data_IF_312964018868
#
_entry.id   IF_312964018868
#
_cell.length_a   1.000
_cell.length_b   1.000
_cell.length_c   1.000
_cell.angle_alpha   90.00
_cell.angle_beta   90.00
_cell.angle_gamma   90.00
#
_symmetry.space_group_name_H-M   'P 1'
#
loop_
_entity.id
_entity.type
_entity.pdbx_description
1 polymer ?
#
# COMPACT_ATOMS: atom_id res chain seq x y z
N UNK A 1 2.39 -14.69 12.08
CA UNK A 1 1.42 -16.22 12.76
C UNK A 1 -0.13 -15.94 12.59
N UNK A 2 -1.03 -16.64 12.87
CA UNK A 2 -2.38 -16.65 12.19
C UNK A 2 -3.14 -14.83 12.58
N UNK A 3 -2.70 -14.49 13.50
CA UNK A 3 -3.22 -12.93 13.78
C UNK A 3 -2.48 -12.11 12.68
N UNK A 4 -1.34 -12.10 12.43
CA UNK A 4 -0.51 -11.36 11.11
C UNK A 4 -0.94 -11.68 10.06
N UNK A 5 -1.64 -12.98 9.61
CA UNK A 5 -2.65 -13.21 8.65
C UNK A 5 -3.31 -12.63 8.03
N UNK A 6 -3.77 -12.56 9.30
CA UNK A 6 -5.25 -11.48 9.32
C UNK A 6 -5.61 -10.12 9.13
N UNK A 7 -4.46 -9.62 9.76
CA UNK A 7 -4.24 -8.20 9.63
C UNK A 7 -3.63 -7.84 7.88
N UNK A 8 -2.69 -8.68 7.38
CA UNK A 8 -2.22 -8.31 6.34
C UNK A 8 -3.41 -8.30 5.51
N UNK A 9 -4.57 -9.45 5.40
CA UNK A 9 -5.61 -9.36 4.72
C UNK A 9 -6.84 -8.02 5.27
N UNK A 10 -6.57 -7.83 6.26
CA UNK A 10 -6.88 -6.52 6.94
C UNK A 10 -7.12 -5.56 5.96
N UNK A 11 -5.75 -5.15 5.94
CA UNK A 11 -5.11 -3.95 5.25
C UNK A 11 -5.28 -3.93 3.46
N UNK A 12 -5.41 -4.93 3.31
CA UNK A 12 -5.38 -5.40 1.80
C UNK A 12 -7.18 -4.97 1.65
N UNK A 13 -8.15 -5.85 2.57
CA UNK A 13 -9.24 -5.54 2.20
C UNK A 13 -9.27 -3.80 2.11
N UNK A 14 -9.07 -2.85 2.78
CA UNK A 14 -8.87 -1.81 3.36
C UNK A 14 -8.14 -1.08 2.10
N UNK A 15 -7.20 -1.18 1.54
CA UNK A 15 -6.29 -0.75 0.74
C UNK A 15 -7.65 -0.62 -0.68
N UNK A 16 -8.24 -2.02 -1.04
CA UNK A 16 -9.35 -2.24 -2.21
C UNK A 16 -10.09 -1.42 -2.08
N UNK A 17 -10.71 -1.32 -0.94
CA UNK A 17 -12.21 -0.46 -0.85
C UNK A 17 -11.94 1.20 -0.88
N UNK A 18 -10.92 1.12 -0.11
CA UNK A 18 -10.44 2.98 -0.28
C UNK A 18 -10.19 3.47 -1.67
N UNK A 19 -9.55 2.32 -2.72
CA UNK A 19 -9.41 2.67 -4.18
C UNK A 19 -10.41 2.36 -5.06
N UNK A 20 -11.43 1.61 -4.43
CA UNK A 20 -12.99 1.47 -5.07
C UNK A 20 -13.52 2.24 -4.94
N UNK A 21 -13.73 3.01 -3.51
CA UNK A 21 -14.61 4.02 -3.39
C UNK A 21 -14.59 5.28 -4.04
N UNK A 22 -13.14 5.95 -4.38
CA UNK A 22 -12.78 7.15 -4.90
C UNK A 22 -13.23 6.83 -6.62
N UNK A 23 -13.43 5.45 -7.05
CA UNK A 23 -13.57 5.13 -8.57
C UNK A 23 -15.27 5.51 -8.78
N UNK A 24 -15.85 5.46 -7.30
CA UNK A 24 -17.87 5.78 -7.78
C UNK A 24 -18.14 6.92 -7.67
N UNK A 25 -17.51 8.14 -7.32
CA UNK A 25 -17.56 9.22 -6.78
C UNK A 25 -17.14 10.24 -8.14
N UNK A 26 -18.54 10.65 -8.90
CA UNK A 26 -18.20 11.09 -10.23
C UNK A 26 -17.60 12.37 -10.10
N UNK A 27 -16.55 12.62 -9.27
CA UNK A 27 -15.73 14.04 -9.95
C UNK A 27 -14.52 13.74 -10.57
N UNK A 28 -14.12 14.70 -11.51
CA UNK A 28 -13.16 14.79 -12.47
C UNK A 28 -11.50 14.34 -11.64
N UNK A 29 -11.34 13.72 -11.42
CA UNK A 29 -9.40 12.85 -11.05
C UNK A 29 -10.16 10.99 -10.65
N UNK A 30 -10.45 10.36 -11.69
CA UNK A 30 -10.41 9.09 -12.01
C UNK A 30 -9.02 8.39 -11.49
N UNK A 31 -8.55 8.68 -11.03
CA UNK A 31 -7.02 8.11 -10.50
C UNK A 31 -6.64 8.46 -9.05
N UNK A 32 -7.19 9.04 -8.30
CA UNK A 32 -6.16 9.96 -6.99
C UNK A 32 -5.62 8.48 -6.48
N UNK A 33 -4.83 8.76 -6.20
CA UNK A 33 -3.43 7.75 -5.75
C UNK A 33 -3.27 7.88 -4.28
N UNK A 34 -3.66 6.79 -3.50
CA UNK A 34 -3.59 6.84 -1.82
C UNK A 34 -2.35 7.34 -1.89
N UNK A 35 -1.87 8.08 -0.69
CA UNK A 35 -0.83 8.32 0.03
C UNK A 35 -0.28 7.45 0.92
N UNK A 36 1.26 6.93 0.64
CA UNK A 36 1.33 5.92 1.38
C UNK A 36 1.20 5.86 3.09
N UNK A 37 1.90 7.32 3.14
CA UNK A 37 2.03 7.58 4.41
C UNK A 37 0.41 7.73 4.99
N UNK A 38 -0.71 8.23 4.80
CA UNK A 38 -1.91 8.39 5.02
C UNK A 38 -2.31 7.06 5.07
N UNK A 39 -1.95 5.78 4.57
CA UNK A 39 -2.27 4.48 4.65
C UNK A 39 -2.00 4.02 5.84
N UNK A 40 -0.36 4.06 5.85
CA UNK A 40 0.20 3.31 6.86
C UNK A 40 0.51 4.04 8.41
N UNK A 41 0.52 5.06 8.32
CA UNK A 41 0.18 6.24 9.83
C UNK A 41 -0.98 6.02 10.75
N UNK A 42 -0.37 5.70 11.76
CA UNK A 42 -1.45 5.86 13.21
C UNK A 42 -1.29 7.08 13.93
N UNK A 43 -2.26 8.15 14.31
CA UNK A 43 -1.68 8.94 14.53
C UNK A 43 -1.51 9.09 16.31
N UNK A 44 -1.89 8.04 16.65
CA UNK A 44 -2.15 7.34 18.29
C UNK A 44 -0.93 6.93 18.55
N UNK A 45 -0.43 5.82 18.03
CA UNK A 45 0.42 4.79 18.11
C UNK A 45 1.83 4.34 16.64
N UNK A 46 3.49 5.11 17.40
CA UNK A 46 4.44 5.27 16.53
C UNK A 46 4.10 3.28 16.14
N UNK A 47 3.94 2.29 17.13
CA UNK A 47 4.54 1.46 17.10
C UNK A 47 3.57 0.62 16.27
N UNK A 48 2.49 1.23 15.87
CA UNK A 48 1.02 0.84 15.52
C UNK A 48 1.48 1.24 13.50
N UNK A 49 2.24 2.44 13.75
CA UNK A 49 2.81 2.79 12.66
C UNK A 49 3.41 1.41 11.79
N UNK A 50 4.57 1.19 12.74
CA UNK A 50 5.46 0.45 12.15
C UNK A 50 4.90 -1.11 12.20
N UNK A 51 4.19 -1.48 12.38
CA UNK A 51 3.41 -2.71 12.32
C UNK A 51 2.43 -2.69 10.99
N UNK A 52 1.84 -1.50 10.81
CA UNK A 52 1.05 -1.36 9.09
C UNK A 52 2.77 -0.84 7.91
N UNK A 53 3.22 -0.62 8.36
CA UNK A 53 4.44 -0.68 7.26
C UNK A 53 4.80 -2.07 6.97
N UNK A 54 5.04 -2.68 8.12
CA UNK A 54 5.82 -3.92 8.02
C UNK A 54 4.58 -4.86 7.36
N UNK A 55 3.45 -4.74 7.62
CA UNK A 55 2.31 -5.63 6.56
C UNK A 55 2.26 -5.33 5.64
N UNK A 56 2.16 -4.11 4.99
CA UNK A 56 2.34 -3.39 3.74
C UNK A 56 3.73 -3.74 2.94
N UNK A 57 4.53 -4.08 3.42
CA UNK A 57 5.58 -5.34 2.98
C UNK A 57 5.86 -6.56 2.60
N UNK A 58 4.53 -6.80 2.72
CA UNK A 58 4.51 -8.48 2.46
C UNK A 58 3.26 -8.21 1.72
N UNK A 59 2.39 -7.26 1.96
CA UNK A 59 1.64 -7.08 0.49
C UNK A 59 2.03 -6.62 -0.90
N UNK A 60 3.07 -6.32 -0.59
CA UNK A 60 4.50 -5.31 -2.24
C UNK A 60 5.24 -7.20 -2.51
N UNK A 61 5.34 -7.54 -1.27
CA UNK A 61 6.07 -8.65 -1.61
C UNK A 61 5.51 -9.67 -2.34
N UNK A 62 4.22 -10.37 -2.04
CA UNK A 62 3.69 -10.86 -2.22
C UNK A 62 2.35 -10.34 -3.86
N UNK A 63 3.46 -9.33 -4.11
CA UNK A 63 2.61 -8.59 -5.80
C UNK A 63 0.82 -8.51 -5.29
N UNK A 64 0.81 -7.80 -4.44
CA UNK A 64 -0.86 -7.85 -3.83
C UNK A 64 -0.90 -6.11 -3.74
N UNK A 65 0.12 -5.29 -3.72
CA UNK A 65 -0.15 -3.90 -3.81
C UNK A 65 1.51 -4.06 -4.58
N UNK A 66 0.99 -2.43 -5.16
CA UNK A 66 2.52 -1.55 -5.32
C UNK A 66 2.99 -0.12 -4.81
N UNK A 67 3.66 0.24 -5.15
CA UNK A 67 4.09 1.61 -4.40
C UNK A 67 4.75 2.19 -5.91
N UNK A 68 4.31 3.59 -5.92
CA UNK A 68 4.45 4.29 -7.30
C UNK A 68 4.95 5.72 -6.68
N UNK A 69 5.58 6.55 -7.53
CA UNK A 69 5.73 8.00 -6.84
C UNK A 69 4.63 8.48 -7.81
N UNK A 70 3.98 9.94 -7.15
CA UNK A 70 2.95 10.86 -7.84
C UNK A 70 4.41 11.63 -8.59
N UNK A 71 3.36 12.66 -9.56
CA UNK A 71 3.61 13.72 -9.68
C UNK A 71 4.80 14.94 -8.92
N UNK A 72 4.36 15.17 -7.45
CA UNK A 72 5.34 15.21 -6.73
C UNK A 72 6.53 14.50 -5.74
N UNK A 73 6.19 13.78 -6.85
CA UNK A 73 7.56 12.47 -6.12
C UNK A 73 7.00 11.93 -4.82
N UNK A 74 6.12 11.94 -4.55
CA UNK A 74 5.50 11.31 -3.09
C UNK A 74 4.97 10.03 -3.12
N UNK A 75 5.29 9.11 -2.07
CA UNK A 75 5.25 7.63 -2.75
C UNK A 75 3.62 7.45 -2.33
N UNK A 76 3.12 6.77 -3.04
CA UNK A 76 1.68 6.31 -3.14
C UNK A 76 1.75 4.98 -3.45
N UNK A 77 0.44 4.30 -2.76
CA UNK A 77 0.27 2.79 -2.65
C UNK A 77 -1.24 2.26 -3.77
N UNK A 78 -0.95 1.40 -4.32
CA UNK A 78 -2.30 0.99 -5.30
C UNK A 78 -2.31 -0.56 -4.75
N UNK A 79 -3.84 -1.19 -4.91
CA UNK A 79 -4.25 -2.68 -5.22
C UNK A 79 -3.10 -3.31 -6.69
N UNK A 80 -2.79 -4.31 -6.26
CA UNK A 80 -2.37 -4.74 -8.00
C UNK A 80 -3.60 -5.09 -8.32
N UNK A 81 -3.97 -4.66 -9.63
CA UNK A 81 -4.76 -5.70 -10.66
C UNK A 81 -5.01 -7.35 -10.90
N UNK A 82 -5.80 -7.70 -10.07
CA UNK A 82 -5.45 -9.11 -10.13
C UNK A 82 -5.58 -9.64 -11.40
N UNK A 83 -4.55 -9.73 -12.38
CA UNK A 83 -4.67 -10.72 -13.37
C UNK A 83 -5.33 -12.22 -13.49
N UNK A 84 -6.30 -12.44 -13.47
CA UNK A 84 -6.58 -14.06 -13.16
C UNK A 84 -6.17 -14.33 -14.58
N UNK A 85 -4.87 -15.42 -14.39
CA UNK A 85 -4.64 -16.04 -15.47
C UNK A 85 -3.40 -15.39 -16.55
N UNK A 86 -2.29 -14.88 -15.85
CA UNK A 86 -0.86 -14.40 -15.99
C UNK A 86 0.09 -15.31 -14.87
N UNK A 87 0.58 -16.30 -15.66
CA UNK A 87 1.98 -16.85 -15.42
C UNK A 87 2.42 -15.76 -14.20
N UNK A 88 3.18 -16.91 -13.35
CA UNK A 88 4.01 -16.09 -12.68
C UNK A 88 5.65 -15.94 -13.84
N UNK A 89 5.48 -15.45 -14.60
CA UNK A 89 6.91 -14.79 -15.09
C UNK A 89 7.22 -14.49 -14.07
N UNK A 90 8.43 -14.79 -13.38
CA UNK A 90 8.93 -14.43 -13.03
C UNK A 90 10.19 -13.57 -14.35
N UNK A 91 10.44 -12.86 -14.48
CA UNK A 91 11.09 -11.87 -15.54
C UNK A 91 10.71 -11.00 -14.85
N UNK A 92 12.12 -10.40 -13.57
CA UNK A 92 12.94 -9.24 -14.01
C UNK A 92 12.25 -8.16 -13.79
N UNK A 93 10.46 -7.67 -13.61
CA UNK A 93 10.00 -6.35 -13.93
C UNK A 93 10.49 -6.01 -12.78
N UNK A 94 10.90 -4.91 -12.77
CA UNK A 94 11.90 -3.73 -11.83
C UNK A 94 11.29 -3.84 -10.74
N UNK A 95 12.21 -4.61 -9.74
CA UNK A 95 12.14 -4.50 -8.09
C UNK A 95 12.15 -3.06 -8.02
N UNK A 96 11.03 -2.62 -7.55
CA UNK A 96 10.86 -1.32 -7.01
C UNK A 96 11.10 -1.26 -5.46
N UNK A 97 11.83 -1.60 -5.14
CA UNK A 97 12.58 -1.33 -3.58
C UNK A 97 12.35 0.04 -3.25
N UNK A 98 11.54 0.25 -2.45
CA UNK A 98 11.74 1.59 -1.89
C UNK A 98 11.72 1.69 -0.61
N UNK A 99 13.33 2.71 0.19
CA UNK A 99 13.47 2.55 1.21
C UNK A 99 13.19 3.73 1.82
N UNK A 100 12.33 3.72 3.09
CA UNK A 100 11.94 5.13 3.64
C UNK A 100 12.04 5.11 5.10
N UNK A 101 12.84 5.85 5.50
CA UNK A 101 13.00 6.40 6.70
C UNK A 101 11.95 7.09 7.86
N UNK A 102 11.47 6.40 8.51
CA UNK A 102 10.21 7.37 9.53
C UNK A 102 10.78 7.24 11.28
N UNK A 103 11.04 8.49 11.88
CA UNK A 103 11.32 8.43 13.16
C UNK A 103 10.28 8.63 14.47
N UNK A 104 10.23 8.15 15.30
CA UNK A 104 9.40 8.92 16.28
C UNK A 104 9.29 10.34 16.41
N UNK A 105 9.84 10.91 16.01
CA UNK A 105 9.93 12.65 15.83
C UNK A 105 9.16 13.21 14.43
N UNK A 106 9.46 12.62 13.47
CA UNK A 106 9.06 12.79 12.02
C UNK A 106 7.76 12.27 12.08
N UNK A 107 6.97 11.10 12.81
CA UNK A 107 5.49 10.72 13.06
C UNK A 107 4.93 11.75 14.05
N UNK A 108 5.52 12.66 14.39
CA UNK A 108 4.69 13.08 15.72
C UNK A 108 4.36 15.10 14.77
#
# INVERSE_FOLDING_TARGET
SHEEATEIERILGILQTLFENDRNHFCISADTPISFFDFVIDPNSFARTVENMFHVSFLIRDGLAEIKLDDDELPVIEPTKSREGVEYNQESGARNQVVMSLTQQEWK
#
